data_IF_695333423279
#
_entry.id   IF_695333423279
#
_cell.length_a   1.000
_cell.length_b   1.000
_cell.length_c   1.000
_cell.angle_alpha   90.00
_cell.angle_beta   90.00
_cell.angle_gamma   90.00
#
_symmetry.space_group_name_H-M   'P 1'
#
loop_
_entity.id
_entity.type
_entity.pdbx_description
1 polymer ?
#
# COMPACT_ATOMS: atom_id res chain seq x y z
N UNK A 1 -1.13 3.51 -31.10
CA UNK A 1 -1.87 4.77 -30.64
C UNK A 1 -2.95 4.67 -29.77
N UNK A 2 -3.28 3.54 -29.10
CA UNK A 2 -4.34 3.14 -28.10
C UNK A 2 -3.87 2.49 -26.63
N UNK A 3 -2.37 2.35 -26.39
CA UNK A 3 -1.96 2.15 -25.33
C UNK A 3 -1.80 2.72 -24.54
N UNK A 4 -1.16 3.83 -24.84
CA UNK A 4 -0.33 5.03 -24.19
C UNK A 4 -1.72 6.01 -23.65
N UNK A 5 -3.16 5.88 -23.86
CA UNK A 5 -4.36 6.43 -23.34
C UNK A 5 -5.27 5.58 -22.43
N UNK A 6 -4.71 4.40 -22.22
CA UNK A 6 -5.61 3.46 -20.96
C UNK A 6 -4.42 3.42 -19.47
N UNK A 7 -3.62 3.49 -19.79
CA UNK A 7 -1.84 3.93 -18.69
C UNK A 7 -2.53 5.05 -18.14
N UNK A 8 -2.45 6.14 -19.03
CA UNK A 8 -2.62 7.76 -18.22
C UNK A 8 -3.81 7.83 -17.54
N UNK A 9 -4.94 7.26 -18.05
CA UNK A 9 -5.92 7.61 -16.97
C UNK A 9 -6.41 7.02 -15.64
N UNK A 10 -5.56 5.68 -16.04
CA UNK A 10 -5.17 4.68 -13.98
C UNK A 10 -4.41 5.42 -13.70
N UNK A 11 -3.29 5.70 -14.37
CA UNK A 11 -2.19 6.57 -13.10
C UNK A 11 -2.48 7.90 -12.32
N UNK A 12 -3.87 8.82 -13.72
CA UNK A 12 -4.13 9.68 -13.04
C UNK A 12 -5.38 9.48 -11.20
N UNK A 13 -6.15 8.70 -11.85
CA UNK A 13 -7.20 8.02 -10.31
C UNK A 13 -6.25 7.30 -9.05
N UNK A 14 -4.83 6.94 -9.62
CA UNK A 14 -4.22 6.55 -8.53
C UNK A 14 -3.21 8.04 -7.75
N UNK A 15 -2.99 8.94 -8.44
CA UNK A 15 -2.62 10.29 -8.11
C UNK A 15 -3.50 10.47 -6.97
N UNK A 16 -5.03 11.09 -7.35
CA UNK A 16 -5.87 11.47 -6.82
C UNK A 16 -6.16 10.94 -5.47
N UNK A 17 -6.14 9.62 -5.28
CA UNK A 17 -6.44 8.93 -4.55
C UNK A 17 -5.28 8.85 -3.11
N UNK A 18 -4.27 9.02 -3.95
CA UNK A 18 -2.78 9.35 -2.35
C UNK A 18 -2.67 10.42 -2.35
N UNK A 19 -3.65 11.82 -3.14
CA UNK A 19 -3.72 13.12 -2.77
C UNK A 19 -5.00 13.21 -1.40
N UNK A 20 -5.64 12.30 -1.80
CA UNK A 20 -7.07 12.60 -1.07
C UNK A 20 -6.92 12.14 0.72
N UNK A 21 -6.35 10.80 0.32
CA UNK A 21 -5.34 10.09 1.72
C UNK A 21 -4.17 10.91 2.63
N UNK A 22 -3.70 11.60 1.53
CA UNK A 22 -2.71 12.60 2.30
C UNK A 22 -3.01 13.45 3.04
N UNK A 23 -4.04 14.56 2.01
CA UNK A 23 -5.08 15.55 2.94
C UNK A 23 -6.05 14.83 4.19
N UNK A 24 -6.32 13.88 4.43
CA UNK A 24 -6.96 13.00 5.56
C UNK A 24 -5.98 12.85 6.51
N UNK A 25 -4.80 12.11 6.34
CA UNK A 25 -3.89 12.01 7.20
C UNK A 25 -3.55 13.29 8.19
N UNK A 26 -3.29 14.80 6.77
CA UNK A 26 -2.45 15.76 7.33
C UNK A 26 -3.96 16.35 8.24
N UNK A 27 -4.92 16.48 7.86
CA UNK A 27 -5.89 16.94 8.65
C UNK A 27 -6.75 16.40 10.25
N UNK A 28 -6.14 15.02 10.16
CA UNK A 28 -6.39 14.72 11.45
C UNK A 28 -4.86 14.28 12.34
N UNK A 29 -3.92 14.55 11.80
CA UNK A 29 -2.81 15.15 12.57
C UNK A 29 -2.74 16.73 12.78
N UNK A 30 -3.72 17.75 12.69
CA UNK A 30 -4.04 19.27 12.84
C UNK A 30 -2.76 19.87 12.23
N UNK A 31 -2.41 19.33 10.98
CA UNK A 31 -1.13 19.91 10.90
C UNK A 31 -1.99 20.82 9.29
N UNK A 32 -1.41 22.06 9.29
CA UNK A 32 -1.59 23.09 7.73
C UNK A 32 -0.73 22.09 6.64
N UNK A 33 -1.35 23.01 5.49
CA UNK A 33 -0.46 22.74 4.60
C UNK A 33 1.02 22.93 4.48
N UNK A 34 0.90 24.59 5.02
CA UNK A 34 2.61 24.70 5.00
C UNK A 34 3.53 24.47 5.72
N UNK A 35 2.46 23.70 7.07
CA UNK A 35 3.56 22.82 8.20
C UNK A 35 4.00 21.40 7.49
N UNK A 36 3.58 20.85 6.68
CA UNK A 36 3.80 19.32 5.43
C UNK A 36 4.67 19.68 4.79
N UNK A 37 4.46 20.83 3.98
CA UNK A 37 5.21 20.91 2.75
C UNK A 37 6.78 21.17 2.96
N UNK A 38 6.68 22.35 4.19
CA UNK A 38 8.37 22.55 5.36
C UNK A 38 8.97 21.65 5.29
N UNK A 39 7.93 20.22 6.30
CA UNK A 39 8.85 19.08 6.43
C UNK A 39 8.84 18.27 5.45
N UNK A 40 8.62 18.25 4.45
CA UNK A 40 9.02 17.32 3.07
C UNK A 40 9.45 18.40 2.56
N UNK A 41 10.36 19.41 2.61
CA UNK A 41 11.09 20.12 2.17
C UNK A 41 10.70 20.04 0.45
N UNK A 42 9.28 20.69 0.50
CA UNK A 42 8.47 20.82 -0.75
C UNK A 42 8.09 22.74 -0.81
N UNK A 43 7.47 22.98 -2.17
CA UNK A 43 6.44 24.06 -1.88
C UNK A 43 5.09 23.88 -1.55
N UNK A 44 4.93 25.10 -0.80
CA UNK A 44 3.59 25.04 -0.52
C UNK A 44 2.43 24.68 -1.47
N UNK A 45 2.66 25.04 -2.79
CA UNK A 45 1.94 24.88 -3.86
C UNK A 45 2.34 23.59 -4.40
N UNK A 46 2.79 22.88 -4.05
CA UNK A 46 3.24 21.72 -4.53
C UNK A 46 2.62 20.35 -3.83
N UNK A 47 2.34 20.75 -2.41
CA UNK A 47 1.70 20.16 -1.84
C UNK A 47 0.20 20.38 -1.85
N UNK A 48 -0.29 21.27 -2.16
CA UNK A 48 -1.48 21.67 -2.56
C UNK A 48 -2.16 20.47 -3.82
N UNK A 49 -1.03 20.79 -4.72
CA UNK A 49 -1.06 20.30 -5.98
C UNK A 49 -0.97 18.45 -6.08
N UNK A 50 0.19 18.01 -5.17
CA UNK A 50 -0.40 16.78 -4.60
C UNK A 50 -1.69 16.24 -3.82
N UNK A 51 -2.25 17.16 -2.92
CA UNK A 51 -3.64 16.85 -2.17
C UNK A 51 -4.61 16.97 -3.59
N UNK A 52 -4.52 17.49 -3.90
CA UNK A 52 -5.25 17.52 -5.45
C UNK A 52 -5.22 16.70 -6.57
N UNK A 53 -4.24 16.01 -6.71
CA UNK A 53 -3.89 14.66 -7.77
C UNK A 53 -3.51 15.67 -9.15
N UNK A 54 -3.11 16.45 -8.81
CA UNK A 54 -2.71 17.20 -10.07
C UNK A 54 -1.30 17.41 -10.48
N UNK A 55 -0.78 17.00 -9.36
CA UNK A 55 1.06 17.01 -9.32
C UNK A 55 1.02 15.00 -9.39
N UNK A 56 1.35 14.30 -10.10
CA UNK A 56 2.35 13.31 -9.57
C UNK A 56 2.95 12.75 -8.30
N UNK A 57 2.64 11.94 -7.39
CA UNK A 57 3.58 11.67 -6.23
C UNK A 57 4.51 10.81 -6.58
N UNK A 58 6.25 10.97 -6.59
CA UNK A 58 6.71 10.06 -6.75
C UNK A 58 7.03 8.99 -5.81
N UNK A 59 7.59 7.75 -6.20
CA UNK A 59 7.88 6.85 -5.14
C UNK A 59 8.64 7.57 -3.49
N UNK A 60 9.80 8.21 -4.16
CA UNK A 60 10.40 8.99 -3.13
C UNK A 60 9.85 9.69 -2.45
N UNK A 61 9.03 10.37 -3.06
CA UNK A 61 7.97 11.62 -2.59
C UNK A 61 7.03 11.11 -1.27
N UNK A 62 6.27 9.73 -1.39
CA UNK A 62 5.28 9.15 -0.89
C UNK A 62 5.96 8.19 0.12
N UNK A 63 7.76 7.75 0.06
CA UNK A 63 8.52 6.94 0.73
C UNK A 63 8.38 8.45 2.38
N UNK A 64 8.88 9.45 2.00
CA UNK A 64 9.32 10.51 2.71
C UNK A 64 7.68 11.11 3.66
N UNK A 65 6.43 11.03 2.71
CA UNK A 65 4.94 11.38 3.47
C UNK A 65 4.60 9.91 4.60
N UNK A 66 5.32 8.48 3.99
CA UNK A 66 5.31 7.49 4.36
C UNK A 66 5.97 7.80 6.18
N UNK A 67 6.92 8.04 6.26
CA UNK A 67 8.20 8.52 7.49
C UNK A 67 7.76 9.42 7.80
N UNK A 68 7.11 10.93 7.47
CA UNK A 68 6.38 11.53 8.06
C UNK A 68 5.08 11.56 9.62
N UNK A 69 4.51 10.80 8.49
CA UNK A 69 2.94 10.42 9.35
C UNK A 69 3.29 8.98 9.79
N UNK A 70 4.40 8.66 9.83
CA UNK A 70 4.25 6.86 10.75
C UNK A 70 3.44 5.97 9.78
N UNK A 71 3.12 6.33 8.83
CA UNK A 71 2.28 5.30 8.01
C UNK A 71 2.89 4.71 7.02
N UNK A 72 2.59 3.35 6.69
CA UNK A 72 2.80 2.38 5.15
C UNK A 72 2.94 3.08 4.02
N UNK A 73 3.30 2.85 2.96
CA UNK A 73 3.32 3.48 1.40
C UNK A 73 1.84 2.93 1.46
N UNK A 74 1.68 1.68 1.60
CA UNK A 74 0.52 0.96 0.69
C UNK A 74 -0.84 1.99 1.65
N UNK A 75 -0.42 2.46 2.66
CA UNK A 75 -1.71 3.86 3.01
C UNK A 75 -2.41 4.13 1.84
N UNK A 76 -1.21 4.75 1.68
CA UNK A 76 -1.65 6.27 0.75
C UNK A 76 -2.36 5.70 -1.00
N UNK A 77 -1.33 4.63 -0.89
CA UNK A 77 -1.71 4.23 -2.23
C UNK A 77 -3.41 3.12 -2.85
N UNK A 78 -3.43 2.26 -1.49
CA UNK A 78 -4.59 1.37 -0.85
C UNK A 78 -5.54 2.21 -0.26
N UNK A 79 -5.13 2.50 0.71
CA UNK A 79 -6.23 2.92 1.71
C UNK A 79 -6.31 1.81 2.75
N UNK A 80 -5.34 0.49 2.79
CA UNK A 80 -5.33 -0.24 3.58
C UNK A 80 -4.00 0.00 4.58
N UNK A 81 -4.59 -0.05 5.77
CA UNK A 81 -3.47 -0.14 6.50
C UNK A 81 -2.85 -2.12 6.75
N UNK A 82 -1.96 -2.15 5.62
CA UNK A 82 -1.36 -3.27 5.58
C UNK A 82 -1.48 -4.28 6.87
N UNK A 83 -1.81 -5.37 6.42
CA UNK A 83 -1.81 -6.12 7.76
C UNK A 83 0.07 -6.59 7.25
N UNK A 84 0.52 -6.34 8.19
CA UNK A 84 2.04 -6.60 7.92
C UNK A 84 1.95 -8.22 8.43
N UNK A 85 1.95 -8.69 6.82
CA UNK A 85 2.22 -9.67 6.55
C UNK A 85 3.72 -10.08 6.71
N UNK A 86 4.02 -11.01 7.80
CA UNK A 86 5.34 -11.20 8.25
C UNK A 86 6.10 -11.83 6.86
N UNK A 87 7.00 -11.68 6.36
CA UNK A 87 7.45 -12.25 5.39
C UNK A 87 8.40 -13.16 5.84
N UNK A 88 7.10 -14.24 5.81
CA UNK A 88 8.00 -16.14 6.28
C UNK A 88 8.87 -16.17 5.28
N UNK A 89 10.04 -16.32 5.23
CA UNK A 89 11.33 -17.03 4.38
C UNK A 89 10.99 -18.55 4.84
N UNK A 90 10.02 -19.34 3.64
CA UNK A 90 9.99 -20.47 3.15
C UNK A 90 11.29 -21.49 2.86
N UNK A 91 11.91 -22.51 3.60
CA UNK A 91 12.68 -23.51 2.75
C UNK A 91 11.83 -23.67 1.45
N UNK A 92 12.80 -24.42 0.57
CA UNK A 92 12.70 -25.09 -0.67
C UNK A 92 11.53 -26.17 -0.03
N UNK A 93 11.88 -26.78 0.72
CA UNK A 93 10.87 -27.97 1.16
C UNK A 93 8.77 -27.58 1.36
N UNK A 94 9.35 -26.69 2.15
CA UNK A 94 7.79 -26.14 2.54
C UNK A 94 7.11 -25.30 1.70
N UNK A 95 8.82 -24.82 0.53
CA UNK A 95 7.40 -24.33 -0.69
C UNK A 95 6.47 -25.27 -1.71
N UNK A 96 7.65 -26.28 -1.89
CA UNK A 96 7.32 -27.78 -2.46
C UNK A 96 6.02 -28.12 -1.76
N UNK A 97 6.25 -28.39 -0.21
CA UNK A 97 5.10 -28.92 0.30
C UNK A 97 3.22 -28.01 -0.45
N UNK A 98 3.60 -26.59 -0.12
CA UNK A 98 2.00 -25.00 -0.64
C UNK A 98 2.34 -25.83 -1.98
N UNK A 99 2.95 -25.93 -3.09
CA UNK A 99 2.54 -26.43 -4.35
C UNK A 99 2.15 -27.34 -4.78
N UNK A 100 2.40 -28.35 -3.67
CA UNK A 100 1.56 -29.96 -3.32
C UNK A 100 -0.01 -29.82 -3.08
N UNK A 101 -0.06 -29.03 -1.86
CA UNK A 101 -0.93 -28.69 -0.89
C UNK A 101 -1.85 -27.87 -2.02
N UNK A 102 -1.48 -26.47 -2.54
CA UNK A 102 -2.85 -26.10 -3.68
C UNK A 102 -3.18 -26.76 -4.89
N UNK A 103 -3.01 -28.11 -5.33
CA UNK A 103 -3.77 -29.17 -6.36
C UNK A 103 -3.99 -30.09 -5.71
N UNK A 104 -4.63 -30.00 -4.35
CA UNK A 104 -5.42 -31.02 -3.71
C UNK A 104 -6.85 -30.92 -3.51
N UNK A 105 -7.43 -32.23 -3.36
CA UNK A 105 -8.81 -31.53 -3.50
C UNK A 105 -9.20 -31.27 -1.83
N UNK A 106 -10.71 -29.90 -2.38
CA UNK A 106 -10.64 -29.09 -1.50
C UNK A 106 -11.25 -29.91 -0.07
N UNK A 107 -11.69 -31.29 -0.32
CA UNK A 107 -11.97 -31.73 1.40
C UNK A 107 -10.55 -32.21 1.88
N UNK A 108 -9.53 -32.60 1.11
CA UNK A 108 -8.13 -32.95 1.64
C UNK A 108 -7.88 -31.72 2.15
N UNK A 109 -7.76 -30.94 1.57
CA UNK A 109 -7.33 -29.34 2.13
C UNK A 109 -8.05 -29.38 3.53
N UNK A 110 -9.01 -28.97 3.36
CA UNK A 110 -9.88 -29.06 4.70
C UNK A 110 -9.26 -29.69 5.63
N UNK A 111 -8.71 -30.76 5.88
CA UNK A 111 -8.88 -32.09 6.85
C UNK A 111 -7.61 -31.63 7.39
N UNK A 112 -6.43 -31.34 6.41
CA UNK A 112 -4.97 -31.05 6.51
C UNK A 112 -4.74 -29.36 7.52
N UNK A 113 -5.98 -28.79 6.86
CA UNK A 113 -5.96 -26.81 7.96
C UNK A 113 -6.40 -27.35 8.80
N UNK A 114 -7.82 -28.41 9.56
CA UNK A 114 -7.98 -28.59 10.90
C UNK A 114 -7.19 -29.24 11.16
N UNK A 115 -6.01 -30.34 10.69
CA UNK A 115 -4.84 -31.08 11.93
C UNK A 115 -3.95 -29.88 12.29
N UNK A 116 -3.60 -28.86 11.31
CA UNK A 116 -2.73 -27.61 11.52
C UNK A 116 -3.46 -26.69 12.64
N UNK A 117 -4.34 -26.79 12.52
CA UNK A 117 -5.24 -25.56 13.84
C UNK A 117 -5.20 -26.35 14.59
N UNK A 118 -5.32 -27.50 15.02
CA UNK A 118 -5.11 -27.96 16.33
C UNK A 118 -4.03 -28.51 16.85
N UNK A 119 -2.94 -28.84 16.11
CA UNK A 119 -1.60 -28.44 16.28
C UNK A 119 -0.97 -27.46 17.04
N UNK A 120 -1.49 -26.37 16.48
CA UNK A 120 -0.75 -25.22 17.50
C UNK A 120 -0.92 -24.23 17.77
N UNK A 121 -2.13 -24.89 19.20
CA UNK A 121 -2.04 -24.53 20.44
C UNK A 121 -1.44 -25.77 21.47
#
# INVERSE_FOLDING_TARGET
MELETIKKSGTKAIDLQIGIRLREVRKNAGLSQKIVAERLGISFQQLQRYEQGENRVTAASLHHIAQLFGLPMEYFVRGEVAQRHEVVLVTDDEARLIGRLRRVEASVFNQVRELVELKSL
#
